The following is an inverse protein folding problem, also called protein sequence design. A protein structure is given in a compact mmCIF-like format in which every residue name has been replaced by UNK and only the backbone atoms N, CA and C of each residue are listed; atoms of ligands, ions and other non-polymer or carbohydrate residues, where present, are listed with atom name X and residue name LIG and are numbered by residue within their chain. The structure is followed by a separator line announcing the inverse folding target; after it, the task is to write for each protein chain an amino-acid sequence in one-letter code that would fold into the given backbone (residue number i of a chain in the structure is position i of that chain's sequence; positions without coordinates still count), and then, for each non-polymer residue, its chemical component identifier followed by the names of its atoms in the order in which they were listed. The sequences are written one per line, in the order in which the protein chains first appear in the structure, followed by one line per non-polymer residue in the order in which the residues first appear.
data_IF_673565654285
#
_entry.id   IF_673565654285
#
_cell.length_a   1.000
_cell.length_b   1.000
_cell.length_c   1.000
_cell.angle_alpha   90.00
_cell.angle_beta   90.00
_cell.angle_gamma   90.00
#
_symmetry.space_group_name_H-M   'P 1'
#
loop_
_entity.id
_entity.type
_entity.pdbx_description
1 polymer ?
#
# COMPACT_ATOMS: atom_id res chain seq x y z
N UNK A 1 -8.73 9.64 -2.47
CA UNK A 1 -9.48 9.82 -1.35
C UNK A 1 -8.60 8.28 -0.45
N UNK A 2 -8.11 8.27 0.31
CA UNK A 2 -7.10 7.20 0.69
C UNK A 2 -7.23 6.01 1.38
N UNK A 3 -6.82 4.88 1.00
CA UNK A 3 -6.60 3.45 1.20
C UNK A 3 -5.97 3.58 2.16
N UNK A 4 -5.27 4.30 3.01
CA UNK A 4 -4.60 4.58 4.57
C UNK A 4 -5.33 4.03 5.48
N UNK A 5 -7.18 4.77 5.84
CA UNK A 5 -7.69 4.58 6.32
C UNK A 5 -8.05 3.05 6.72
N UNK A 6 -8.06 2.56 5.62
CA UNK A 6 -8.65 0.98 5.84
C UNK A 6 -7.61 0.14 6.65
N UNK A 7 -6.89 0.43 5.86
CA UNK A 7 -5.30 -0.08 6.79
C UNK A 7 -5.41 0.25 8.49
N UNK A 8 -5.57 1.35 8.70
CA UNK A 8 -5.75 2.02 10.16
C UNK A 8 -7.21 1.36 11.02
N UNK A 9 -8.57 1.02 10.03
CA UNK A 9 -9.25 -0.17 10.74
C UNK A 9 -9.24 -1.30 11.11
N UNK A 10 -8.32 -1.79 9.95
CA UNK A 10 -7.85 -3.36 10.44
C UNK A 10 -6.85 -3.23 11.55
N UNK A 11 -6.37 -2.51 11.89
CA UNK A 11 -5.26 -2.47 12.39
C UNK A 11 -5.94 -2.23 14.43
N UNK A 12 -6.68 -1.50 14.33
CA UNK A 12 -7.71 -0.93 15.17
C UNK A 12 -8.75 -2.06 15.74
N UNK A 13 -9.41 -2.66 14.75
CA UNK A 13 -10.02 -3.44 15.14
C UNK A 13 -9.18 -5.16 15.23
N UNK A 14 -8.21 -5.42 15.16
CA UNK A 14 -7.47 -7.04 15.55
C UNK A 14 -6.07 -6.66 15.92
N UNK A 15 -5.69 -5.32 15.97
CA UNK A 15 -4.42 -4.92 16.86
C UNK A 15 -2.91 -5.11 15.57
N UNK A 16 -3.30 -5.82 14.60
CA UNK A 16 -1.80 -5.88 13.44
C UNK A 16 -3.00 -5.24 12.30
N UNK A 17 -2.05 -4.87 11.26
CA UNK A 17 -2.05 -5.24 9.76
C UNK A 17 -2.53 -6.60 9.22
N UNK A 18 -3.58 -6.63 8.37
CA UNK A 18 -3.66 -8.04 7.86
C UNK A 18 -3.87 -8.00 6.10
N UNK A 19 -3.16 -8.60 5.20
CA UNK A 19 -3.14 -8.39 4.06
C UNK A 19 -4.47 -9.06 3.55
N UNK A 20 -5.17 -9.80 3.84
CA UNK A 20 -6.37 -10.95 3.50
C UNK A 20 -7.93 -9.84 3.92
N UNK A 21 -7.74 -9.14 4.55
CA UNK A 21 -8.75 -7.89 5.55
C UNK A 21 -8.41 -6.99 4.11
N UNK A 22 -7.52 -6.51 3.52
CA UNK A 22 -7.37 -5.43 3.05
C UNK A 22 -7.79 -5.80 1.82
N UNK A 23 -7.62 -6.93 1.03
CA UNK A 23 -7.82 -7.59 -0.17
C UNK A 23 -9.32 -7.91 -0.05
N UNK A 24 -10.12 -8.20 0.95
CA UNK A 24 -11.28 -8.17 0.88
C UNK A 24 -11.84 -7.11 0.89
N UNK A 25 -11.33 -5.86 1.71
CA UNK A 25 -12.10 -4.41 1.63
C UNK A 25 -12.35 -4.19 -0.43
N UNK A 26 -10.96 -4.53 -0.85
CA UNK A 26 -10.63 -3.95 -2.28
C UNK A 26 -11.22 -4.86 -3.52
N UNK A 27 -11.92 -6.21 -2.90
CA UNK A 27 -12.52 -7.23 -3.81
C UNK A 27 -11.87 -7.93 -4.20
N UNK A 28 -10.53 -7.97 -3.81
CA UNK A 28 -9.68 -9.41 -4.12
C UNK A 28 -9.39 -10.54 -3.71
N UNK A 29 -9.83 -10.89 -2.41
CA UNK A 29 -10.14 -11.71 -1.59
C UNK A 29 -9.81 -13.27 -2.58
N UNK A 30 -10.09 -13.22 -3.56
CA UNK A 30 -10.04 -14.67 -4.50
C UNK A 30 -9.26 -14.06 -5.49
N UNK A 31 -8.77 -13.51 -5.53
CA UNK A 31 -7.24 -13.21 -6.47
C UNK A 31 -6.71 -14.37 -7.32
N UNK A 32 -6.82 -14.82 -8.54
CA UNK A 32 -7.17 -13.25 -9.41
C UNK A 32 -8.83 -12.63 -9.57
N UNK A 33 -9.60 -13.59 -8.94
CA UNK A 33 -11.01 -13.10 -9.67
C UNK A 33 -11.26 -11.89 -8.49
N UNK A 34 -11.53 -10.94 -9.63
CA UNK A 34 -12.29 -9.93 -8.80
C UNK A 34 -13.59 -10.14 -8.52
N UNK A 35 -14.42 -9.56 -7.41
CA UNK A 35 -15.59 -9.39 -6.74
C UNK A 35 -16.39 -7.73 -6.96
N UNK A 36 -17.00 -7.60 -7.77
CA UNK A 36 -17.54 -6.64 -8.25
C UNK A 36 -17.98 -5.98 -6.72
N UNK A 37 -18.22 -4.58 -6.41
CA UNK A 37 -18.69 -3.78 -5.34
C UNK A 37 -17.75 -3.53 -4.10
N UNK A 38 -16.69 -4.49 -4.75
CA UNK A 38 -15.25 -3.90 -3.57
C UNK A 38 -15.45 -2.22 -3.32
N UNK A 39 -13.96 -1.78 -2.73
CA UNK A 39 -14.22 -0.18 -2.38
C UNK A 39 -13.04 -0.37 -3.77
N UNK A 40 -12.26 -1.08 -4.78
CA UNK A 40 -11.88 -0.85 -5.37
C UNK A 40 -12.37 -0.23 -7.27
N UNK A 41 -13.74 -0.58 -6.72
CA UNK A 41 -15.08 -0.66 -7.63
C UNK A 41 -15.37 0.79 -7.32
N UNK A 42 -15.60 1.24 -6.59
CA UNK A 42 -15.56 2.94 -6.27
C UNK A 42 -14.45 3.65 -6.27
N UNK A 43 -13.10 3.28 -6.66
CA UNK A 43 -12.03 3.78 -6.86
C UNK A 43 -12.10 4.42 -8.24
N UNK A 44 -12.19 3.43 -8.95
CA UNK A 44 -12.41 3.45 -10.39
C UNK A 44 -13.81 4.12 -11.33
N UNK A 45 -14.49 4.01 -10.46
CA UNK A 45 -16.04 4.58 -10.80
C UNK A 45 -15.71 5.62 -12.04
N UNK A 46 -14.77 6.66 -12.42
CA UNK A 46 -14.65 7.67 -12.81
C UNK A 46 -13.30 7.26 -14.26
N UNK A 47 -12.42 5.90 -14.18
CA UNK A 47 -11.50 5.93 -14.82
C UNK A 47 -11.76 4.85 -15.83
N UNK A 48 -11.59 4.84 -17.30
CA UNK A 48 -11.96 3.65 -18.38
C UNK A 48 -10.58 3.04 -18.46
N UNK A 49 -10.10 1.93 -17.39
CA UNK A 49 -9.13 0.75 -17.73
C UNK A 49 -9.18 -0.36 -19.03
N UNK A 50 -8.52 -0.11 -19.72
CA UNK A 50 -8.22 -1.54 -20.58
C UNK A 50 -7.88 -2.76 -19.45
N UNK A 51 -8.91 -3.92 -20.06
CA UNK A 51 -8.54 -4.82 -18.99
C UNK A 51 -6.75 -5.21 -18.25
N UNK A 52 -6.12 -4.64 -19.39
CA UNK A 52 -4.79 -5.51 -18.61
C UNK A 52 -4.35 -4.36 -18.36
N UNK A 53 -4.64 -3.10 -18.54
CA UNK A 53 -4.20 -2.12 -17.35
C UNK A 53 -5.00 -2.49 -15.39
N UNK A 54 -6.29 -3.08 -15.63
CA UNK A 54 -6.58 -3.47 -14.39
C UNK A 54 -6.28 -4.63 -13.95
N UNK A 55 -5.54 -5.64 -14.37
CA UNK A 55 -5.13 -6.48 -14.46
C UNK A 55 -3.33 -6.23 -13.63
N UNK A 56 -2.73 -5.13 -13.84
CA UNK A 56 -1.71 -4.60 -13.97
C UNK A 56 -2.22 -4.28 -12.51
N UNK A 57 -3.02 -3.39 -12.18
CA UNK A 57 -3.43 -2.37 -11.42
C UNK A 57 -3.66 -3.26 -9.82
N UNK A 58 -4.46 -4.19 -10.25
CA UNK A 58 -4.85 -5.31 -9.29
C UNK A 58 -3.67 -6.40 -8.67
N UNK A 59 -2.68 -6.56 -9.66
CA UNK A 59 -1.39 -7.24 -8.83
C UNK A 59 -0.77 -6.36 -8.54
N UNK A 60 -0.50 -5.02 -8.92
CA UNK A 60 0.04 -3.92 -7.40
C UNK A 60 -0.45 -3.98 -6.32
N UNK A 61 -1.90 -3.60 -6.80
CA UNK A 61 -2.69 -3.58 -4.82
C UNK A 61 -2.00 -5.17 -4.00
N UNK A 62 -2.54 -6.25 -4.56
CA UNK A 62 -2.08 -7.39 -4.16
C UNK A 62 -0.77 -7.00 -3.71
N UNK A 63 0.87 -7.42 -4.33
CA UNK A 63 2.17 -6.84 -4.03
C UNK A 63 1.81 -6.44 -2.89
N UNK A 64 1.77 -4.91 -3.25
CA UNK A 64 1.71 -4.05 -2.69
C UNK A 64 1.06 -4.20 -0.47
N UNK A 65 -0.48 -4.84 -0.60
CA UNK A 65 -0.95 -5.56 0.71
C UNK A 65 -0.11 -6.75 1.41
N UNK A 66 0.73 -7.56 0.58
CA UNK A 66 1.66 -8.29 0.92
C UNK A 66 2.84 -7.60 1.48
N UNK A 67 3.32 -6.96 1.12
CA UNK A 67 4.50 -6.13 1.08
C UNK A 67 4.46 -5.44 2.53
N UNK A 68 3.40 -5.17 2.40
CA UNK A 68 3.09 -4.03 3.76
C UNK A 68 2.66 -4.93 5.15
N UNK A 69 2.01 -5.86 4.81
CA UNK A 69 2.21 -7.66 6.02
C UNK A 69 3.05 -7.88 6.33
N UNK A 70 3.95 -7.99 5.24
CA UNK A 70 6.11 -8.34 5.53
C UNK A 70 6.37 -7.54 6.07
N UNK A 71 6.43 -6.45 6.00
CA UNK A 71 7.14 -5.18 6.69
C UNK A 71 6.58 -5.07 8.30
N UNK A 72 5.44 -5.13 8.50
CA UNK A 72 5.31 -5.09 9.74
C UNK A 72 4.89 -6.25 10.39
N UNK A 73 5.47 -8.08 10.02
CA UNK A 73 5.80 -8.88 10.83
C UNK A 73 7.49 -8.30 10.96
N UNK A 74 7.64 -8.26 10.43
CA UNK A 74 9.31 -7.90 10.53
C UNK A 74 9.74 -6.66 11.30
N UNK A 75 8.74 -6.15 12.21
CA UNK A 75 8.67 -4.66 12.12
C UNK A 75 7.70 -4.47 13.20
N UNK A 76 7.89 -4.55 14.41
CA UNK A 76 6.67 -5.13 15.33
C UNK A 76 6.44 -3.46 16.00
N UNK A 77 7.47 -2.73 16.00
CA UNK A 77 7.58 -1.25 16.00
C UNK A 77 6.64 -0.29 15.61
N UNK A 78 6.07 -0.97 14.65
CA UNK A 78 5.07 -0.26 13.99
C UNK A 78 3.92 0.13 14.55
N UNK A 79 3.59 -0.94 15.49
CA UNK A 79 1.92 -0.99 16.11
C UNK A 79 1.90 0.43 17.31
N UNK A 80 3.21 1.08 17.35
CA UNK A 80 2.96 1.60 18.85
C UNK A 80 2.41 3.26 18.11
N UNK A 81 2.22 4.26 19.32
CA UNK A 81 1.44 5.32 18.78
C UNK A 81 2.19 6.02 17.54
N UNK A 82 3.49 6.00 17.61
CA UNK A 82 4.36 6.61 16.64
C UNK A 82 4.62 6.15 15.75
N UNK A 83 4.94 4.30 15.41
CA UNK A 83 4.82 3.21 14.38
C UNK A 83 3.54 3.58 13.65
N UNK A 84 2.12 3.59 14.28
CA UNK A 84 1.12 3.82 13.61
C UNK A 84 1.05 5.10 13.11
N UNK A 85 1.69 6.38 13.65
CA UNK A 85 1.29 7.97 12.77
C UNK A 85 2.24 7.85 11.75
N UNK A 86 3.29 7.23 11.79
CA UNK A 86 4.40 6.43 10.72
C UNK A 86 3.69 6.49 9.16
N UNK A 87 3.22 5.04 10.10
CA UNK A 87 2.69 4.38 8.42
C UNK A 87 1.28 5.25 7.86
N UNK A 88 0.86 5.70 9.11
CA UNK A 88 -0.78 6.45 8.30
C UNK A 88 0.00 7.98 7.43
N UNK A 89 0.84 8.21 7.75
CA UNK A 89 1.61 9.33 6.80
C UNK A 89 2.04 9.01 5.84
N UNK A 90 2.58 7.58 5.94
CA UNK A 90 3.84 7.15 4.70
C UNK A 90 2.44 6.56 3.57
N UNK A 91 1.53 5.75 4.07
CA UNK A 91 0.53 4.96 3.23
C UNK A 91 -0.14 6.41 2.56
N UNK A 92 -0.47 7.40 3.14
CA UNK A 92 -0.96 8.57 2.90
C UNK A 92 -0.61 9.52 1.61
N UNK A 93 0.71 8.84 1.31
CA UNK A 93 1.20 9.53 0.40
C UNK A 93 1.16 8.82 -0.53
N UNK A 94 0.53 7.29 -0.92
CA UNK A 94 0.85 7.02 -2.43
C UNK A 94 -1.08 7.07 -2.78
N UNK A 95 -1.72 7.72 -3.90
CA UNK A 95 -2.62 7.74 -4.61
C UNK A 95 -3.12 6.47 -5.31
N UNK A 96 -4.06 5.76 -5.52
CA UNK A 96 -4.35 4.95 -6.75
C UNK A 96 -4.67 5.35 -7.77
N UNK A 97 -5.19 6.38 -7.63
CA UNK A 97 -5.27 8.04 -9.09
C UNK A 97 -3.79 7.71 -9.73
N UNK A 98 -3.26 7.87 -8.79
CA UNK A 98 -0.92 8.12 -9.52
C UNK A 98 -0.88 6.88 -10.11
N UNK A 99 -0.88 5.79 -9.43
CA UNK A 99 -0.20 4.57 -9.79
C UNK A 99 -1.35 4.40 -11.36
N UNK A 100 -2.46 4.71 -11.55
CA UNK A 100 -3.40 4.62 -12.50
C UNK A 100 -2.83 5.37 -13.55
N UNK A 101 -2.43 6.70 -13.57
CA UNK A 101 -1.89 7.54 -14.59
C UNK A 101 0.17 7.22 -14.50
N UNK A 102 -0.08 6.34 -14.19
CA UNK A 102 1.60 6.21 -14.11
C UNK A 102 1.97 4.71 -15.16
N UNK A 103 0.53 4.06 -14.90
CA UNK A 103 0.38 2.68 -16.25
C UNK A 103 -0.46 3.09 -17.48
N UNK A 104 -0.71 4.26 -17.66
CA UNK A 104 -1.21 4.17 -18.92
C UNK A 104 -0.27 5.41 -19.83
N UNK A 105 0.27 6.02 -19.53
CA UNK A 105 1.96 6.52 -19.82
C UNK A 105 3.14 5.25 -20.02
N UNK A 106 2.72 4.49 -21.93
CA UNK A 106 4.15 3.80 -21.97
C UNK A 106 4.22 4.32 -23.17
N UNK A 107 5.87 4.51 -23.34
CA UNK A 107 6.68 3.77 -23.64
C UNK A 107 7.92 3.44 -23.22
N UNK A 108 7.69 2.16 -23.09
CA UNK A 108 9.15 1.27 -22.95
C UNK A 108 10.36 1.73 -22.10
N UNK A 109 10.48 1.38 -20.45
CA UNK A 109 11.38 0.51 -20.20
C UNK A 109 11.16 0.39 -18.66
N UNK A 110 10.73 -0.66 -18.30
CA UNK A 110 10.05 -1.24 -17.18
C UNK A 110 11.04 -1.80 -15.71
N UNK A 111 12.48 -1.10 -16.08
CA UNK A 111 13.29 -1.87 -15.03
C UNK A 111 14.14 -0.94 -14.09
N UNK A 112 13.63 0.50 -14.27
CA UNK A 112 13.73 1.69 -13.51
C UNK A 112 13.04 2.03 -12.32
N UNK A 113 11.75 1.49 -12.87
CA UNK A 113 10.74 2.12 -12.11
C UNK A 113 10.10 0.85 -10.68
N UNK A 114 10.99 -0.30 -10.89
CA UNK A 114 10.94 -1.47 -9.58
C UNK A 114 11.79 -0.87 -8.94
N UNK A 115 12.82 -0.32 -9.46
CA UNK A 115 13.65 0.34 -8.28
C UNK A 115 13.06 1.93 -7.13
N UNK A 116 12.37 2.15 -8.02
CA UNK A 116 11.72 3.72 -7.29
C UNK A 116 10.79 3.81 -6.76
N UNK A 117 9.71 2.53 -6.73
CA UNK A 117 8.58 2.19 -5.65
C UNK A 117 8.98 1.17 -4.61
N UNK A 118 10.09 0.42 -4.89
CA UNK A 118 10.29 -0.71 -4.10
C UNK A 118 11.64 0.18 -3.21
N UNK A 119 12.15 1.57 -3.46
CA UNK A 119 12.93 2.40 -2.72
C UNK A 119 12.04 2.86 -2.11
N UNK A 120 10.85 3.59 -2.39
CA UNK A 120 9.93 4.56 -1.64
C UNK A 120 9.10 3.91 -0.68
N UNK A 121 9.09 2.44 -0.50
CA UNK A 121 8.76 1.94 0.56
C UNK A 121 9.85 1.62 1.57
N UNK A 122 11.07 1.05 0.80
CA UNK A 122 11.68 0.81 1.90
C UNK A 122 12.61 1.70 2.39
N UNK A 123 12.65 2.76 2.03
CA UNK A 123 13.21 3.61 2.18
C UNK A 123 12.64 4.84 2.91
N UNK A 124 11.42 5.32 3.00
CA UNK A 124 10.81 5.54 3.84
C UNK A 124 10.40 4.54 5.48
N UNK A 125 10.39 3.20 4.95
CA UNK A 125 10.34 2.24 6.20
C UNK A 125 11.99 2.17 7.01
N UNK A 126 12.90 2.38 6.28
CA UNK A 126 14.11 2.77 6.72
C UNK A 126 14.31 3.99 7.66
N UNK A 127 13.69 4.95 6.67
CA UNK A 127 13.89 6.15 7.53
C UNK A 127 12.81 6.23 8.83
N UNK A 128 12.12 5.50 9.39
CA UNK A 128 11.15 5.18 10.91
C UNK A 128 12.09 4.75 11.39
N UNK A 129 13.13 4.06 11.00
CA UNK A 129 14.44 3.55 11.36
C UNK A 129 15.31 4.02 12.40
N UNK A 130 16.10 5.13 11.33
CA UNK A 130 17.09 6.17 11.56
C UNK A 130 16.26 7.22 12.31
N UNK A 131 15.08 7.56 12.37
CA UNK A 131 14.17 8.70 12.60
C UNK A 131 13.85 7.91 14.54
N UNK A 132 13.87 6.82 14.95
CA UNK A 132 13.79 6.42 15.78
C UNK A 132 15.30 6.33 16.57
N UNK A 133 16.06 5.69 15.68
CA UNK A 133 17.47 5.68 16.45
C UNK A 133 18.31 7.30 16.77
N UNK A 134 18.06 7.79 15.90
CA UNK A 134 18.31 9.24 16.33
C UNK A 134 17.63 10.15 17.41
N UNK A 135 16.39 9.33 17.31
CA UNK A 135 15.77 9.75 18.82
C UNK A 135 16.02 9.31 20.65
N UNK A 136 17.11 8.06 19.91
CA UNK A 136 17.01 7.28 21.27
C UNK A 136 18.44 8.34 22.04
N UNK A 137 19.54 8.96 20.47
CA UNK A 137 20.52 9.56 21.29
C UNK A 137 20.72 11.04 21.88
N UNK A 138 19.71 11.46 21.99
CA UNK A 138 18.84 12.42 22.87
C UNK A 138 18.56 12.85 24.18
N UNK A 139 18.38 11.45 24.62
CA UNK A 139 17.55 11.24 26.21
C UNK A 139 18.71 10.41 26.81
#
# INVERSE_FOLDING_TARGET
MNSSLINMGIIAAIGKYREDWFLCFMGLENYPDFRPGGRLTNYLKNLTLSDRAFDYLTTYIKNAAENVEKFCNENPDVYTAQGKFAMLMQLSKTNLQQMVAAIEPLPISFSLYYFSLYHLCYFSLYHIKITQTLNLSKW
#
